data_IF_492050584010
#
_entry.id   IF_492050584010
#
_cell.length_a   1.000
_cell.length_b   1.000
_cell.length_c   1.000
_cell.angle_alpha   90.00
_cell.angle_beta   90.00
_cell.angle_gamma   90.00
#
_symmetry.space_group_name_H-M   'P 1'
#
loop_
_entity.id
_entity.type
_entity.pdbx_description
1 polymer ?
#
# COMPACT_ATOMS: atom_id res chain seq x y z
N UNK A 1 -10.32 -7.90 13.72
CA UNK A 1 -9.78 -7.78 12.65
C UNK A 1 -8.72 -6.87 12.92
N UNK A 2 -7.35 -6.50 13.19
CA UNK A 2 -6.86 -5.68 13.50
C UNK A 2 -5.52 -5.32 12.60
N UNK A 3 -5.53 -4.48 11.41
CA UNK A 3 -4.93 -4.03 10.23
C UNK A 3 -3.69 -2.94 10.99
N UNK A 4 -2.29 -3.04 10.64
CA UNK A 4 -1.66 -2.69 11.46
C UNK A 4 -0.91 -1.88 9.55
N UNK A 5 -1.22 -0.90 9.65
CA UNK A 5 -0.19 0.07 8.16
C UNK A 5 1.27 0.72 9.00
N UNK A 6 1.72 -0.43 8.66
CA UNK A 6 3.39 0.84 8.91
C UNK A 6 3.64 1.33 7.29
N UNK A 7 3.41 2.89 7.60
CA UNK A 7 3.91 3.94 6.75
C UNK A 7 5.26 4.01 6.62
N UNK A 8 5.82 3.96 6.17
CA UNK A 8 7.35 4.16 5.46
C UNK A 8 7.29 5.65 5.16
N UNK A 9 7.50 6.60 5.61
CA UNK A 9 7.84 7.96 5.14
C UNK A 9 9.31 7.60 4.56
N UNK A 10 9.52 7.93 3.61
CA UNK A 10 11.21 8.64 3.38
C UNK A 10 11.03 9.62 3.15
N UNK A 11 10.74 10.71 4.47
CA UNK A 11 10.79 12.22 4.30
C UNK A 11 12.31 12.58 3.76
N UNK A 12 12.52 12.33 2.48
CA UNK A 12 14.06 13.64 1.81
C UNK A 12 13.61 14.92 2.50
N UNK A 13 14.50 15.03 3.16
CA UNK A 13 14.40 16.82 3.46
C UNK A 13 16.11 17.32 2.26
N UNK A 14 15.70 17.39 1.02
CA UNK A 14 16.54 18.21 -0.27
C UNK A 14 15.81 19.25 -0.12
N UNK A 15 15.99 20.72 1.24
CA UNK A 15 15.49 21.92 1.07
C UNK A 15 14.77 22.47 2.18
N UNK A 16 15.27 22.33 3.53
CA UNK A 16 14.55 23.16 4.46
C UNK A 16 14.11 24.83 3.98
N UNK A 17 13.10 25.04 3.71
CA UNK A 17 12.55 26.51 3.53
C UNK A 17 11.68 26.44 4.46
N UNK A 18 12.37 26.74 5.97
CA UNK A 18 11.29 26.53 7.71
C UNK A 18 11.01 28.21 7.71
N UNK A 19 9.94 28.54 7.54
CA UNK A 19 9.75 30.03 8.15
C UNK A 19 10.85 30.84 9.02
N UNK A 20 10.99 31.55 8.58
CA UNK A 20 12.35 32.71 9.66
C UNK A 20 11.55 33.01 11.46
N UNK A 21 10.87 32.18 11.57
CA UNK A 21 9.95 32.94 13.21
C UNK A 21 10.37 31.86 14.47
N UNK A 22 11.12 30.71 14.17
CA UNK A 22 11.44 29.62 15.33
C UNK A 22 12.80 29.74 15.47
N UNK A 23 13.80 30.16 15.31
CA UNK A 23 15.37 30.58 15.84
C UNK A 23 15.83 30.65 16.76
N UNK A 24 15.48 30.53 17.72
CA UNK A 24 16.53 30.50 19.61
C UNK A 24 16.82 29.60 19.79
N UNK A 25 18.11 29.18 19.43
CA UNK A 25 18.64 28.16 20.33
C UNK A 25 18.19 26.72 19.97
N UNK A 26 18.70 26.26 18.32
CA UNK A 26 19.39 25.04 17.95
C UNK A 26 20.80 25.15 17.65
N UNK A 27 21.62 24.56 18.50
CA UNK A 27 22.89 24.14 18.14
C UNK A 27 22.69 22.96 16.95
N UNK A 28 23.46 23.20 16.12
CA UNK A 28 23.53 22.17 14.89
C UNK A 28 24.85 21.40 15.42
N UNK A 29 24.00 20.02 15.80
CA UNK A 29 24.80 19.15 16.18
C UNK A 29 24.04 17.59 15.63
N UNK A 30 24.83 16.92 14.10
CA UNK A 30 25.03 16.16 13.56
C UNK A 30 23.65 15.70 12.79
N UNK A 31 23.61 16.13 11.46
CA UNK A 31 22.45 15.45 10.85
C UNK A 31 22.59 14.24 10.67
N UNK A 32 21.93 13.56 11.48
CA UNK A 32 21.28 11.93 11.73
C UNK A 32 20.28 12.00 10.96
N UNK A 33 19.87 12.11 9.96
CA UNK A 33 18.58 11.50 9.44
C UNK A 33 17.94 10.44 10.61
N UNK A 34 17.16 10.69 11.34
CA UNK A 34 15.95 9.54 11.97
C UNK A 34 15.30 9.27 10.61
N UNK A 35 14.94 8.29 10.10
CA UNK A 35 13.90 7.53 10.28
C UNK A 35 12.79 7.78 10.83
N UNK A 36 12.11 8.84 10.78
CA UNK A 36 10.83 8.20 11.77
C UNK A 36 9.22 7.18 11.09
N UNK A 37 9.65 6.26 11.17
CA UNK A 37 8.73 5.08 10.59
C UNK A 37 7.23 5.61 11.58
N UNK A 38 6.63 6.06 10.89
CA UNK A 38 4.69 6.32 11.40
C UNK A 38 4.20 4.81 11.30
N UNK A 39 3.81 4.37 12.16
CA UNK A 39 2.63 3.68 11.91
C UNK A 39 1.33 4.15 12.11
N UNK A 40 -0.02 4.15 11.56
CA UNK A 40 -1.15 4.04 11.50
C UNK A 40 -1.71 2.95 11.65
N UNK A 41 -2.66 2.73 12.88
CA UNK A 41 -3.79 1.24 13.36
C UNK A 41 -4.74 1.79 12.56
N UNK A 42 -5.74 1.19 11.86
CA UNK A 42 -7.18 0.56 11.15
C UNK A 42 -7.87 -0.41 11.99
N UNK A 43 -8.78 -0.03 13.09
CA UNK A 43 -9.27 -1.48 13.21
C UNK A 43 -10.29 -1.60 12.75
N UNK A 44 -10.38 -3.03 12.68
CA UNK A 44 -11.70 -3.61 11.64
C UNK A 44 -12.60 -4.49 13.02
N UNK A 45 -13.86 -4.20 12.96
CA UNK A 45 -14.24 -4.74 14.33
C UNK A 45 -15.32 -5.73 13.89
N UNK A 46 -15.74 -5.29 12.61
CA UNK A 46 -16.69 -6.30 12.37
C UNK A 46 -16.55 -6.00 10.40
N UNK A 47 -17.54 -6.69 9.65
CA UNK A 47 -17.84 -6.60 8.73
C UNK A 47 -18.48 -5.06 8.03
N UNK A 48 -19.27 -4.61 8.89
CA UNK A 48 -20.02 -3.65 8.90
C UNK A 48 -19.12 -2.47 9.11
N UNK A 49 -17.82 -2.17 9.78
CA UNK A 49 -17.21 -1.52 9.73
C UNK A 49 -16.23 -1.44 8.64
N UNK A 50 -15.89 -2.22 8.14
CA UNK A 50 -14.70 -2.82 6.71
C UNK A 50 -15.08 -1.48 5.93
N UNK A 51 -16.22 -0.70 5.38
CA UNK A 51 -15.86 0.63 4.47
C UNK A 51 -15.48 1.75 5.71
N UNK A 52 -15.92 1.70 6.43
CA UNK A 52 -15.59 2.94 7.41
C UNK A 52 -13.61 2.94 7.23
N UNK A 53 -13.28 1.78 7.46
CA UNK A 53 -11.86 1.42 7.68
C UNK A 53 -11.15 1.37 6.11
N UNK A 54 -12.05 1.07 4.99
CA UNK A 54 -11.64 1.31 3.82
C UNK A 54 -11.30 3.23 3.42
N UNK A 55 -12.67 3.87 3.89
CA UNK A 55 -12.21 5.54 4.17
C UNK A 55 -10.69 5.89 4.64
N UNK A 56 -10.73 5.40 5.44
CA UNK A 56 -9.34 5.68 6.48
C UNK A 56 -8.39 5.52 6.12
N UNK A 57 -8.34 4.20 5.20
CA UNK A 57 -7.03 3.80 4.52
C UNK A 57 -6.92 4.87 3.54
N UNK A 58 -7.74 4.90 2.83
CA UNK A 58 -7.71 6.25 1.27
C UNK A 58 -6.67 7.19 1.73
N UNK A 59 -7.73 7.88 2.87
CA UNK A 59 -7.44 9.30 3.41
C UNK A 59 -5.78 8.80 3.68
N UNK A 60 -5.51 7.92 3.80
CA UNK A 60 -4.07 7.79 4.10
C UNK A 60 -2.62 7.35 3.58
N UNK A 61 -2.92 7.40 2.23
CA UNK A 61 -2.84 6.69 1.40
C UNK A 61 -1.12 7.85 0.61
N UNK A 62 -1.66 8.82 1.19
CA UNK A 62 -0.97 9.96 0.39
C UNK A 62 -0.83 9.88 -1.12
N UNK A 63 0.68 9.81 -1.96
CA UNK A 63 1.04 10.19 -2.97
C UNK A 63 1.34 8.73 -3.35
N UNK A 64 1.09 7.39 -2.63
CA UNK A 64 1.78 5.94 -2.98
C UNK A 64 1.03 5.49 -3.04
N UNK A 65 1.33 4.27 -4.20
CA UNK A 65 0.43 3.47 -5.03
C UNK A 65 1.12 2.08 -4.79
N UNK A 66 1.53 1.50 -3.98
CA UNK A 66 2.28 0.08 -3.62
C UNK A 66 1.97 -0.37 -2.39
N UNK A 67 0.90 -1.26 -2.11
CA UNK A 67 0.17 -1.83 -0.94
C UNK A 67 0.75 -3.23 -0.54
N UNK A 68 1.28 -3.55 0.39
CA UNK A 68 1.66 -4.54 0.37
C UNK A 68 0.79 -5.57 1.99
N UNK A 69 0.07 -5.88 1.67
CA UNK A 69 -1.04 -6.68 2.76
C UNK A 69 -0.17 -8.26 2.87
N UNK A 70 -0.14 -8.26 4.45
CA UNK A 70 0.67 -9.20 4.70
C UNK A 70 -0.24 -9.91 5.58
N UNK A 71 0.07 -10.75 6.10
CA UNK A 71 -0.92 -12.09 6.82
C UNK A 71 -1.34 -13.43 6.36
N UNK A 72 -2.03 -14.27 7.42
CA UNK A 72 -2.23 -15.29 7.44
C UNK A 72 -3.88 -15.84 6.11
N UNK A 73 -3.70 -17.23 5.72
CA UNK A 73 -4.88 -17.20 5.30
C UNK A 73 -5.94 -17.15 5.91
N UNK A 74 -7.28 -16.38 5.03
CA UNK A 74 -8.19 -16.37 5.83
C UNK A 74 -8.42 -14.87 6.97
N UNK A 75 -7.20 -14.28 7.25
CA UNK A 75 -6.98 -13.05 7.91
C UNK A 75 -8.03 -11.58 7.26
N UNK A 76 -8.37 -11.87 6.03
CA UNK A 76 -9.54 -10.77 5.79
C UNK A 76 -8.72 -9.89 4.51
N UNK A 77 -7.31 -10.44 4.30
CA UNK A 77 -6.79 -9.44 2.71
C UNK A 77 -7.66 -9.11 1.83
N UNK A 78 -8.08 -10.10 1.25
CA UNK A 78 -9.02 -9.76 0.16
C UNK A 78 -9.64 -9.56 0.29
N UNK A 79 -11.07 -9.80 1.20
CA UNK A 79 -12.47 -8.31 2.00
C UNK A 79 -11.87 -7.22 1.93
N UNK A 80 -10.70 -6.62 2.57
CA UNK A 80 -10.67 -5.52 2.89
C UNK A 80 -10.14 -4.99 1.46
N UNK A 81 -9.24 -4.94 0.99
CA UNK A 81 -8.80 -4.89 -0.62
C UNK A 81 -10.05 -4.55 -1.31
N UNK A 82 -11.11 -5.43 -1.47
CA UNK A 82 -12.26 -5.11 -1.71
C UNK A 82 -13.19 -4.19 -1.23
N UNK A 83 -13.19 -3.86 -0.28
CA UNK A 83 -13.79 -2.58 0.25
C UNK A 83 -12.91 -1.52 0.11
N UNK A 84 -11.93 -1.40 -0.10
CA UNK A 84 -10.99 -0.26 -0.90
C UNK A 84 -11.06 0.00 -2.21
N UNK A 85 -11.42 -0.96 -3.25
CA UNK A 85 -11.71 -0.46 -4.28
C UNK A 85 -13.24 -0.34 -4.44
N UNK A 86 -14.05 -0.53 -3.76
CA UNK A 86 -15.21 -0.68 -3.71
C UNK A 86 -15.66 0.67 -3.19
N UNK A 87 -14.86 1.33 -2.32
CA UNK A 87 -14.58 3.28 -1.95
C UNK A 87 -14.08 3.88 -3.28
N UNK A 88 -13.49 3.23 -3.90
CA UNK A 88 -12.72 3.90 -4.95
C UNK A 88 -12.88 3.91 -6.21
N UNK A 89 -14.65 3.43 -6.15
CA UNK A 89 -16.05 3.43 -7.40
C UNK A 89 -15.05 2.39 -8.40
N UNK A 90 -14.83 1.38 -8.18
CA UNK A 90 -14.83 0.31 -8.93
C UNK A 90 -16.22 -0.75 -8.62
N UNK A 91 -16.78 -0.67 -10.15
CA UNK A 91 -17.74 -0.98 -10.15
C UNK A 91 -17.71 -2.70 -10.96
N UNK A 92 -16.87 -3.24 -10.84
CA UNK A 92 -16.73 -4.30 -10.80
C UNK A 92 -16.53 -5.38 -10.03
N UNK A 93 -17.33 -6.68 -10.42
CA UNK A 93 -17.21 -7.82 -9.55
C UNK A 93 -15.18 -8.01 -8.63
N UNK A 94 -14.93 -7.76 -7.41
CA UNK A 94 -13.77 -7.61 -7.07
C UNK A 94 -13.48 -9.19 -6.49
N UNK A 95 -12.86 -10.27 -6.79
CA UNK A 95 -12.40 -11.36 -6.28
C UNK A 95 -10.84 -11.48 -6.27
N UNK A 96 -10.37 -12.67 -5.15
CA UNK A 96 -9.12 -12.55 -5.13
C UNK A 96 -8.51 -13.43 -6.73
N UNK A 97 -7.43 -12.69 -7.17
CA UNK A 97 -6.25 -13.12 -8.30
C UNK A 97 -5.86 -14.51 -7.82
N UNK A 98 -6.38 -15.28 -6.98
CA UNK A 98 -5.56 -16.58 -6.60
C UNK A 98 -4.89 -16.98 -8.11
N UNK A 99 -5.83 -17.63 -9.05
CA UNK A 99 -5.87 -17.92 -10.77
C UNK A 99 -4.99 -17.31 -11.23
N UNK A 100 -5.56 -16.19 -11.50
CA UNK A 100 -5.07 -15.17 -12.50
C UNK A 100 -3.77 -14.60 -11.87
N UNK A 101 -3.07 -14.56 -10.81
CA UNK A 101 -2.16 -14.06 -10.46
C UNK A 101 -2.47 -12.44 -10.18
N UNK A 102 -3.16 -11.59 -11.17
CA UNK A 102 -3.29 -10.11 -11.52
C UNK A 102 -4.58 -9.65 -11.41
N UNK A 103 -5.36 -9.20 -11.23
CA UNK A 103 -6.32 -8.45 -11.55
C UNK A 103 -6.87 -7.26 -11.95
N UNK A 104 -7.18 -6.24 -12.99
CA UNK A 104 -7.02 -5.35 -13.53
C UNK A 104 -8.43 -4.58 -13.29
N UNK A 105 -8.58 -3.63 -12.48
CA UNK A 105 -10.24 -2.81 -11.85
C UNK A 105 -9.57 -1.19 -12.68
N UNK A 106 -10.75 -0.52 -12.71
CA UNK A 106 -10.57 0.58 -13.36
C UNK A 106 -11.84 1.49 -12.26
N UNK A 107 -11.17 2.31 -11.41
CA UNK A 107 -12.00 3.66 -11.02
C UNK A 107 -13.36 4.09 -11.82
N UNK A 108 -14.72 3.78 -11.81
CA UNK A 108 -15.74 4.65 -12.82
C UNK A 108 -15.67 6.06 -12.12
N UNK A 109 -15.08 6.28 -11.03
CA UNK A 109 -15.04 7.94 -10.49
C UNK A 109 -14.00 8.57 -11.46
N UNK A 110 -12.91 8.27 -11.19
CA UNK A 110 -11.38 8.75 -11.64
C UNK A 110 -11.27 8.38 -13.18
N UNK A 111 -11.27 7.22 -13.28
CA UNK A 111 -10.44 6.29 -14.34
C UNK A 111 -9.40 5.64 -14.21
N UNK A 112 -8.93 5.64 -13.07
CA UNK A 112 -7.62 5.65 -12.80
C UNK A 112 -7.52 3.80 -13.19
N UNK A 113 -6.19 3.41 -13.19
CA UNK A 113 -5.79 1.77 -13.25
C UNK A 113 -5.78 1.22 -11.46
N UNK A 114 -6.38 -0.04 -11.26
CA UNK A 114 -6.21 -0.20 -9.78
C UNK A 114 -5.71 -1.90 -10.21
N UNK A 115 -4.60 -2.22 -9.53
CA UNK A 115 -4.09 -3.52 -9.99
C UNK A 115 -4.33 -4.21 -8.77
N UNK A 116 -4.80 -5.54 -8.59
CA UNK A 116 -4.92 -6.64 -7.20
C UNK A 116 -3.95 -7.86 -7.59
N UNK A 117 -2.77 -7.88 -7.35
CA UNK A 117 -2.05 -8.99 -7.09
C UNK A 117 -2.23 -9.99 -5.89
N UNK A 118 -2.31 -11.42 -6.43
CA UNK A 118 -2.25 -12.65 -5.39
C UNK A 118 -1.29 -13.43 -6.03
N UNK A 119 0.11 -13.32 -4.99
CA UNK A 119 1.21 -14.31 -5.11
C UNK A 119 1.09 -15.56 -4.31
N UNK A 120 -0.01 -16.17 -3.66
CA UNK A 120 0.23 -17.13 -2.84
C UNK A 120 0.20 -18.60 -3.57
N UNK A 121 -0.08 -18.37 -4.91
CA UNK A 121 0.78 -19.67 -5.80
C UNK A 121 1.82 -19.59 -6.57
N UNK A 122 3.10 -18.38 -6.29
CA UNK A 122 4.48 -18.50 -6.25
C UNK A 122 5.06 -18.84 -5.82
N UNK A 123 6.24 -20.04 -6.43
CA UNK A 123 6.97 -21.03 -5.64
C UNK A 123 8.37 -20.17 -6.22
N UNK A 124 8.56 -19.75 -7.08
CA UNK A 124 9.74 -18.94 -7.55
C UNK A 124 9.52 -17.29 -7.64
N UNK A 125 10.48 -17.01 -7.14
CA UNK A 125 10.47 -15.16 -7.78
C UNK A 125 10.45 -15.13 -9.36
N UNK A 126 11.61 -15.87 -10.44
CA UNK A 126 11.22 -15.78 -11.75
C UNK A 126 9.87 -15.63 -12.45
N UNK A 127 8.86 -16.30 -11.64
CA UNK A 127 7.55 -16.58 -12.29
C UNK A 127 6.80 -15.21 -11.99
N UNK A 128 6.97 -14.85 -11.13
CA UNK A 128 6.69 -12.99 -11.09
C UNK A 128 7.65 -12.18 -11.93
N UNK A 129 9.00 -12.62 -11.91
CA UNK A 129 9.73 -11.48 -13.07
C UNK A 129 9.02 -11.79 -14.46
N UNK A 130 8.93 -13.20 -14.63
CA UNK A 130 7.78 -13.54 -15.93
C UNK A 130 6.83 -13.01 -16.22
N UNK A 131 6.10 -12.43 -15.62
CA UNK A 131 4.69 -11.33 -15.33
C UNK A 131 5.13 -10.08 -15.86
N UNK A 132 6.44 -9.49 -15.33
CA UNK A 132 6.51 -8.14 -15.48
C UNK A 132 6.23 -7.08 -14.17
N UNK A 133 5.51 -8.02 -12.83
CA UNK A 133 5.56 -7.31 -12.12
C UNK A 133 6.11 -5.83 -11.85
N UNK A 134 7.45 -5.97 -12.17
CA UNK A 134 8.06 -4.02 -11.79
C UNK A 134 7.48 -3.57 -12.94
N UNK A 135 7.07 -3.92 -13.95
CA UNK A 135 6.02 -2.60 -14.89
C UNK A 135 4.91 -2.02 -14.38
N UNK A 136 4.23 -3.04 -13.73
CA UNK A 136 3.49 -2.29 -12.90
C UNK A 136 3.25 -1.65 -11.52
N UNK A 137 4.45 -2.32 -10.91
CA UNK A 137 4.95 -1.45 -9.49
C UNK A 137 5.11 0.13 -9.71
N UNK A 138 5.95 0.24 -10.72
CA UNK A 138 6.23 1.22 -11.93
C UNK A 138 5.65 2.02 -12.49
N UNK A 139 4.59 1.71 -12.90
CA UNK A 139 3.26 2.20 -13.85
C UNK A 139 2.95 3.97 -13.18
N UNK A 140 2.95 3.79 -11.71
CA UNK A 140 2.11 5.02 -11.28
C UNK A 140 0.55 4.23 -11.11
N UNK A 141 0.19 3.65 -11.44
CA UNK A 141 -1.84 2.88 -10.54
C UNK A 141 -1.25 2.31 -9.26
N UNK A 142 -2.61 2.35 -8.78
CA UNK A 142 -2.73 1.70 -7.55
C UNK A 142 -2.00 -0.08 -7.31
N UNK A 143 -1.34 -0.45 -6.87
CA UNK A 143 -1.28 -1.85 -6.65
C UNK A 143 -1.44 -2.18 -5.14
N UNK A 144 -2.49 -3.45 -5.14
CA UNK A 144 -2.52 -4.08 -3.61
C UNK A 144 -1.88 -5.07 -4.20
N UNK A 145 -1.04 -5.84 -2.87
CA UNK A 145 -0.34 -6.77 -3.10
C UNK A 145 -0.86 -7.95 -1.78
N UNK A 146 -0.68 -8.98 -2.43
CA UNK A 146 -1.49 -10.63 -1.07
C UNK A 146 -0.06 -11.09 -1.18
N UNK A 147 0.36 -11.75 -0.25
CA UNK A 147 1.14 -12.12 0.08
C UNK A 147 2.61 -12.00 -0.82
N UNK A 148 2.79 -10.85 -0.34
CA UNK A 148 4.18 -10.07 -0.46
C UNK A 148 5.49 -10.65 -0.56
N UNK A 149 5.22 -11.42 0.87
CA UNK A 149 6.75 -12.32 1.26
C UNK A 149 7.26 -13.06 0.21
N UNK A 150 6.80 -14.17 -0.85
CA UNK A 150 6.73 -14.48 -2.17
C UNK A 150 7.80 -13.81 -3.02
N UNK A 151 7.68 -12.10 -3.36
CA UNK A 151 8.26 -11.47 -4.22
C UNK A 151 8.92 -10.24 -3.76
N UNK A 152 9.11 -10.46 -2.14
CA UNK A 152 9.99 -9.20 -1.29
C UNK A 152 10.77 -8.67 -1.99
N UNK A 153 11.99 -9.54 -3.02
CA UNK A 153 13.03 -8.46 -3.60
C UNK A 153 12.56 -7.53 -4.92
N UNK A 154 11.46 -7.92 -5.30
CA UNK A 154 10.34 -6.80 -6.13
C UNK A 154 9.97 -5.55 -5.89
N UNK A 155 9.41 -5.79 -4.49
CA UNK A 155 8.82 -4.74 -3.46
C UNK A 155 9.53 -3.14 -4.31
N UNK A 156 8.81 -2.36 -4.52
CA UNK A 156 9.81 -1.30 -4.40
C UNK A 156 9.90 -0.71 -3.18
N UNK A 157 10.85 0.20 -3.05
CA UNK A 157 11.54 0.18 -1.85
C UNK A 157 10.54 1.89 -0.59
N UNK A 158 10.02 2.17 -1.51
CA UNK A 158 8.44 3.13 -0.63
C UNK A 158 7.63 2.45 -0.79
N UNK A 159 7.11 1.42 -0.91
CA UNK A 159 6.10 0.47 -0.40
C UNK A 159 5.56 0.12 0.76
N UNK A 160 4.12 0.28 1.09
CA UNK A 160 3.61 0.65 2.14
C UNK A 160 3.24 -1.02 2.50
N UNK A 161 3.73 -1.48 3.80
CA UNK A 161 3.60 -2.59 4.63
C UNK A 161 2.05 -2.74 5.15
N UNK A 162 0.94 -3.26 4.76
CA UNK A 162 -0.35 -3.62 5.88
C UNK A 162 -0.53 -4.26 6.20
#
# INVERSE_FOLDING_TARGET
MTIVLTLQSKTSIAGCQLPILFLTELSIVNCQLTIIKVMHTIKIESLDTIRQAAKEFIAGMDDRTVFAFRGDMGAGKTTFIKAICEELGVEDVINSPTFAIINEYRSGETGELIYHFDFYRINKLSEAEDIGTEDYFYSGALCFIEWPEKIEELLPGDGVAV
#
